data_IF_342713494928
#
_entry.id   IF_342713494928
#
_cell.length_a   1.000
_cell.length_b   1.000
_cell.length_c   1.000
_cell.angle_alpha   90.00
_cell.angle_beta   90.00
_cell.angle_gamma   90.00
#
_symmetry.space_group_name_H-M   'P 1'
#
loop_
_entity.id
_entity.type
_entity.pdbx_description
1 polymer ?
#
# COMPACT_ATOMS: atom_id res chain seq x y z
N UNK A 1 3.10 1.59 13.28
CA UNK A 1 2.63 3.01 11.89
C UNK A 1 0.75 2.90 12.17
N UNK A 2 0.31 3.77 11.91
CA UNK A 2 -1.31 3.94 11.52
C UNK A 2 -1.85 3.56 10.35
N UNK A 3 -3.29 2.68 10.58
CA UNK A 3 -3.79 3.10 8.67
C UNK A 3 -3.94 4.41 7.55
N UNK A 4 -3.92 5.41 8.96
CA UNK A 4 -4.15 6.25 7.85
C UNK A 4 -3.27 6.85 7.26
N UNK A 5 -1.46 6.73 7.91
CA UNK A 5 -0.48 7.00 7.11
C UNK A 5 -0.40 5.80 6.44
N UNK A 6 -0.66 4.54 6.36
CA UNK A 6 -0.50 3.78 5.34
C UNK A 6 -1.32 3.87 4.36
N UNK A 7 -1.95 3.92 4.43
CA UNK A 7 -3.30 4.04 3.08
C UNK A 7 -2.90 5.67 2.38
N UNK A 8 -2.26 6.71 2.65
CA UNK A 8 -1.30 7.39 2.25
C UNK A 8 -0.33 7.29 1.08
N UNK A 9 0.10 6.15 1.76
CA UNK A 9 1.46 5.82 1.32
C UNK A 9 1.38 4.41 0.37
N UNK A 10 0.30 4.16 -0.12
CA UNK A 10 -0.03 2.62 -0.71
C UNK A 10 -0.08 2.78 -1.90
N UNK A 11 -0.21 4.52 -2.73
CA UNK A 11 -0.16 4.45 -4.25
C UNK A 11 1.43 4.80 -4.71
N UNK A 12 2.36 5.24 -3.31
CA UNK A 12 4.20 5.70 -3.60
C UNK A 12 4.27 3.91 -3.07
N UNK A 13 3.64 2.68 -2.45
CA UNK A 13 4.40 1.43 -2.36
C UNK A 13 3.82 1.14 -3.50
N UNK A 14 2.29 1.32 -4.43
CA UNK A 14 2.70 0.27 -6.17
C UNK A 14 3.62 1.37 -6.62
N UNK A 15 3.38 2.27 -7.11
CA UNK A 15 4.42 2.93 -7.48
C UNK A 15 5.73 2.49 -7.58
N UNK A 16 6.64 2.23 -6.44
CA UNK A 16 7.96 1.76 -6.00
C UNK A 16 8.36 2.80 -5.63
N UNK A 17 8.16 4.16 -5.50
CA UNK A 17 8.63 5.46 -4.78
C UNK A 17 9.01 5.10 -3.53
N UNK A 18 8.76 4.50 -2.58
CA UNK A 18 8.85 4.47 -1.12
C UNK A 18 10.37 3.69 -0.98
N UNK A 19 11.21 4.44 -0.04
CA UNK A 19 12.69 3.58 0.58
C UNK A 19 11.90 2.49 0.95
N UNK A 20 13.60 1.34 0.92
CA UNK A 20 13.09 0.31 1.50
C UNK A 20 13.12 -0.08 2.43
N UNK A 21 13.29 1.11 3.76
CA UNK A 21 12.56 0.99 4.79
C UNK A 21 11.19 1.42 5.41
N UNK A 22 10.69 1.95 4.21
CA UNK A 22 9.34 2.15 4.27
C UNK A 22 8.11 1.45 3.90
N UNK A 23 9.04 0.73 2.15
CA UNK A 23 7.94 -0.58 2.29
C UNK A 23 8.14 -1.78 3.42
N UNK A 24 9.33 -2.01 4.18
CA UNK A 24 8.95 -2.82 5.49
C UNK A 24 7.99 -2.46 6.46
N UNK A 25 8.28 -1.10 6.74
CA UNK A 25 6.97 -0.40 7.75
C UNK A 25 5.66 -0.62 7.39
N UNK A 26 5.42 -0.56 5.86
CA UNK A 26 3.94 -1.05 5.57
C UNK A 26 3.84 -2.43 5.36
N UNK A 27 4.81 -3.08 5.28
CA UNK A 27 4.73 -4.44 4.71
C UNK A 27 4.65 -5.01 5.91
N UNK A 28 4.95 -4.78 7.50
CA UNK A 28 5.17 -5.37 8.48
C UNK A 28 3.46 -4.36 9.21
N UNK A 29 2.92 -3.92 8.67
CA UNK A 29 1.50 -3.53 9.29
C UNK A 29 0.27 -4.03 8.45
N UNK A 30 0.96 -4.47 7.06
CA UNK A 30 -0.60 -5.20 6.12
C UNK A 30 -0.61 -6.50 6.72
N UNK A 31 0.65 -7.21 7.27
CA UNK A 31 0.65 -8.50 7.94
C UNK A 31 -0.37 -8.77 9.17
N UNK A 32 -0.75 -7.49 9.53
CA UNK A 32 -1.51 -7.51 10.73
C UNK A 32 -2.89 -7.35 10.87
N UNK A 33 -3.20 -6.23 9.09
CA UNK A 33 -3.79 -5.31 9.30
C UNK A 33 -5.00 -6.22 7.80
N UNK A 34 -6.00 -6.19 8.44
CA UNK A 34 -6.88 -6.72 6.99
C UNK A 34 -7.35 -5.92 6.46
N UNK A 35 -7.75 -4.50 7.11
CA UNK A 35 -8.32 -3.18 6.35
C UNK A 35 -7.42 -2.83 5.61
N UNK A 36 -6.14 -2.51 5.80
CA UNK A 36 -4.87 -2.40 4.67
C UNK A 36 -4.80 -2.57 3.89
N UNK A 37 -4.67 -4.38 3.94
CA UNK A 37 -4.80 -5.20 2.71
C UNK A 37 -5.82 -5.03 1.72
N UNK A 38 -7.08 -4.84 2.15
CA UNK A 38 -8.06 -4.50 1.20
C UNK A 38 -8.40 -3.69 0.46
N UNK A 39 -7.40 -2.07 1.37
CA UNK A 39 -7.74 -0.94 0.27
C UNK A 39 -6.22 -0.95 -0.65
N UNK A 40 -5.36 -1.72 -0.24
CA UNK A 40 -3.66 -2.18 -1.28
C UNK A 40 -4.34 -2.94 -2.57
N UNK A 41 -5.27 -4.09 -2.29
CA UNK A 41 -6.01 -4.87 -3.57
C UNK A 41 -7.06 -3.94 -3.94
N UNK A 42 -7.78 -2.90 -3.80
CA UNK A 42 -8.75 -1.97 -4.31
C UNK A 42 -7.79 -0.95 -4.78
N UNK A 43 -6.86 -0.17 -4.65
CA UNK A 43 -5.55 0.72 -5.48
C UNK A 43 -5.13 -0.25 -6.80
N UNK A 44 -4.72 -1.41 -6.33
CA UNK A 44 -3.72 -2.52 -6.97
C UNK A 44 -4.68 -2.73 -8.74
N UNK A 45 -6.14 -3.07 -7.93
CA UNK A 45 -6.99 -3.12 -9.21
C UNK A 45 -7.58 -2.18 -9.97
N UNK A 46 -7.29 -0.67 -8.96
CA UNK A 46 -7.45 0.16 -9.70
C UNK A 46 -6.83 0.28 -11.00
N UNK A 47 -5.62 0.65 -10.56
CA UNK A 47 -4.35 0.76 -11.19
C UNK A 47 -4.11 -0.27 -12.80
N UNK A 48 -4.71 -1.41 -12.40
CA UNK A 48 -4.68 -2.71 -13.60
C UNK A 48 -5.46 -2.03 -14.51
N UNK A 49 -6.69 -1.17 -13.88
CA UNK A 49 -7.37 -0.50 -15.17
C UNK A 49 -6.94 0.35 -15.77
N UNK A 50 -5.96 1.32 -15.34
CA UNK A 50 -5.44 2.43 -15.88
C UNK A 50 -4.26 2.11 -16.60
N UNK A 51 -3.82 1.36 -16.45
CA UNK A 51 -2.38 0.60 -17.41
C UNK A 51 -2.76 0.11 -18.75
N UNK A 52 -3.96 1.05 -19.51
CA UNK A 52 -4.40 0.05 -21.31
C UNK A 52 -3.63 1.42 -21.68
#
# INVERSE_FOLDING_TARGET
MKCRIVKKTLSAYIDKELTAPECLKIEKHLAGCSICRQELNRLARAWEILDI
#
